data_IF_498122691514
#
_entry.id   IF_498122691514
#
_cell.length_a   1.000
_cell.length_b   1.000
_cell.length_c   1.000
_cell.angle_alpha   90.00
_cell.angle_beta   90.00
_cell.angle_gamma   90.00
#
_symmetry.space_group_name_H-M   'P 1'
#
loop_
_entity.id
_entity.type
_entity.pdbx_description
1 polymer ?
#
# COMPACT_ATOMS: atom_id res chain seq x y z
N UNK A 1 8.05 36.08 -8.39
CA UNK A 1 8.38 35.10 -8.51
C UNK A 1 8.46 34.13 -7.42
N UNK A 2 9.24 34.38 -6.57
CA UNK A 2 9.60 32.99 -5.64
C UNK A 2 8.18 32.72 -5.20
N UNK A 3 7.20 33.09 -4.77
CA UNK A 3 5.86 32.91 -4.18
C UNK A 3 5.20 31.73 -4.99
N UNK A 4 5.16 32.11 -6.63
CA UNK A 4 4.99 30.71 -7.12
C UNK A 4 5.77 29.85 -7.51
N UNK A 5 6.79 29.83 -7.29
CA UNK A 5 8.16 28.67 -7.39
C UNK A 5 8.01 27.62 -5.84
N UNK A 6 7.84 28.54 -5.26
CA UNK A 6 7.81 27.81 -3.60
C UNK A 6 6.00 26.75 -3.06
N UNK A 7 4.84 27.63 -4.32
CA UNK A 7 3.37 26.91 -4.45
C UNK A 7 3.51 25.96 -5.26
N UNK A 8 4.74 25.29 -6.61
CA UNK A 8 4.94 24.78 -7.03
C UNK A 8 5.98 23.41 -6.46
N UNK A 9 6.63 23.75 -5.71
CA UNK A 9 7.42 23.06 -5.07
C UNK A 9 6.42 22.28 -4.22
N UNK A 10 5.51 23.11 -3.23
CA UNK A 10 4.63 22.75 -1.73
C UNK A 10 3.51 21.60 -2.56
N UNK A 11 3.38 22.03 -4.04
CA UNK A 11 2.12 20.82 -4.79
C UNK A 11 3.08 19.62 -5.65
N UNK A 12 4.19 19.59 -5.84
CA UNK A 12 4.94 18.20 -6.04
C UNK A 12 5.73 17.62 -4.81
N UNK A 13 5.63 18.51 -3.31
CA UNK A 13 6.12 17.65 -2.45
C UNK A 13 4.84 16.62 -2.12
N UNK A 14 3.19 17.56 -1.87
CA UNK A 14 2.25 16.60 -1.87
C UNK A 14 2.09 15.57 -3.13
N UNK A 15 2.54 15.83 -4.50
CA UNK A 15 1.74 14.38 -5.20
C UNK A 15 3.19 13.14 -5.10
N UNK A 16 4.38 13.80 -4.63
CA UNK A 16 5.38 13.10 -4.08
C UNK A 16 5.15 11.89 -2.89
N UNK A 17 4.69 12.15 -2.14
CA UNK A 17 3.97 11.68 -0.64
C UNK A 17 2.61 11.11 -0.84
N UNK A 18 2.12 11.48 -1.88
CA UNK A 18 0.56 10.52 -2.21
C UNK A 18 0.98 9.41 -2.90
N UNK A 19 1.64 9.41 -4.26
CA UNK A 19 2.04 8.05 -5.25
C UNK A 19 2.99 7.52 -4.23
N UNK A 20 4.07 8.20 -3.51
CA UNK A 20 4.72 6.99 -2.60
C UNK A 20 4.14 6.03 -1.85
N UNK A 21 3.09 6.47 -1.15
CA UNK A 21 1.93 5.35 -0.36
C UNK A 21 1.27 4.66 -1.42
N UNK A 22 1.22 5.04 -2.17
CA UNK A 22 0.43 3.96 -3.07
C UNK A 22 1.25 2.97 -4.02
N UNK A 23 2.31 3.22 -4.11
CA UNK A 23 3.52 1.89 -4.33
C UNK A 23 3.33 0.34 -3.42
N UNK A 24 2.40 0.11 -2.66
CA UNK A 24 2.52 -0.88 -2.05
C UNK A 24 1.41 -1.74 -3.32
N UNK A 25 1.85 -2.07 -4.24
CA UNK A 25 0.79 -2.51 -4.95
C UNK A 25 0.91 -4.25 -5.08
N UNK A 26 1.69 -4.84 -4.15
CA UNK A 26 2.09 -6.22 -4.36
C UNK A 26 1.81 -6.66 -3.02
N UNK A 27 0.72 -5.64 -2.06
CA UNK A 27 -0.19 -6.47 -0.72
C UNK A 27 -1.37 -6.40 -0.62
N UNK A 28 -2.00 -7.46 -0.18
CA UNK A 28 -3.78 -7.91 -0.31
C UNK A 28 -3.90 -7.85 1.09
N UNK A 29 -5.21 -6.99 1.46
CA UNK A 29 -5.83 -8.28 2.81
C UNK A 29 -6.93 -8.49 2.12
N UNK A 30 -6.61 -9.87 2.91
CA UNK A 30 -8.06 -10.79 2.84
C UNK A 30 -8.72 -10.77 4.16
N UNK A 31 -9.94 -11.05 4.01
CA UNK A 31 -10.61 -10.84 5.36
C UNK A 31 -11.24 -11.84 5.32
N UNK A 32 -11.52 -13.03 5.98
CA UNK A 32 -12.24 -14.39 6.09
C UNK A 32 -13.35 -13.90 7.32
N UNK A 33 -14.55 -14.36 6.69
CA UNK A 33 -15.57 -14.82 7.63
C UNK A 33 -16.01 -16.06 7.81
N UNK A 34 -16.05 -16.17 8.78
CA UNK A 34 -15.98 -17.73 9.49
C UNK A 34 -17.54 -17.24 10.49
N UNK A 35 -18.09 -18.86 10.94
CA UNK A 35 -19.13 -18.77 11.59
C UNK A 35 -18.44 -18.60 13.03
N UNK A 36 -17.39 -19.13 13.44
CA UNK A 36 -16.99 -19.24 14.67
C UNK A 36 -15.79 -17.71 14.85
N UNK A 37 -15.41 -17.22 14.03
CA UNK A 37 -14.54 -15.84 14.17
C UNK A 37 -14.27 -15.03 12.70
N UNK A 38 -13.85 -13.90 12.71
CA UNK A 38 -13.35 -13.41 11.63
C UNK A 38 -11.85 -13.18 11.60
N UNK A 39 -11.03 -13.61 11.09
CA UNK A 39 -9.66 -13.17 10.43
C UNK A 39 -8.99 -12.82 9.24
N UNK A 40 -8.60 -11.33 9.57
CA UNK A 40 -8.06 -10.78 8.57
C UNK A 40 -6.42 -11.12 8.19
N UNK A 41 -5.62 -11.36 7.43
CA UNK A 41 -4.70 -11.59 6.69
C UNK A 41 -4.45 -10.72 5.63
N UNK A 42 -2.27 -10.46 5.41
CA UNK A 42 -1.88 -9.94 4.58
C UNK A 42 -1.55 -10.97 3.60
N UNK A 43 -1.37 -10.56 2.37
CA UNK A 43 -0.78 -11.67 1.71
C UNK A 43 0.36 -10.87 0.80
N UNK A 44 1.57 -10.74 0.52
CA UNK A 44 2.21 -9.62 -0.09
C UNK A 44 2.72 -10.79 -1.20
N UNK A 45 2.86 -10.29 -2.25
CA UNK A 45 3.67 -10.66 -3.44
C UNK A 45 4.61 -10.70 -3.91
N UNK A 46 5.70 -11.45 -4.36
CA UNK A 46 6.68 -10.86 -4.50
C UNK A 46 7.27 -9.85 -5.69
N UNK A 47 6.47 -9.37 -6.48
CA UNK A 47 6.29 -8.79 -7.46
C UNK A 47 4.77 -8.00 -8.12
N UNK A 48 4.51 -6.85 -8.45
CA UNK A 48 3.19 -6.57 -8.86
C UNK A 48 2.76 -6.97 -10.42
N UNK A 49 3.69 -7.66 -11.47
CA UNK A 49 3.73 -8.26 -12.22
C UNK A 49 3.94 -9.74 -12.12
N UNK A 50 4.45 -10.30 -11.04
CA UNK A 50 4.39 -12.03 -11.29
C UNK A 50 4.29 -11.93 -9.73
N UNK A 51 3.06 -13.14 -9.68
CA UNK A 51 2.56 -13.85 -8.41
C UNK A 51 2.81 -14.96 -8.17
N UNK A 52 4.26 -15.65 -8.83
CA UNK A 52 4.59 -16.64 -8.57
C UNK A 52 4.91 -17.09 -7.07
N UNK A 53 5.25 -16.58 -6.19
CA UNK A 53 5.42 -16.37 -4.88
C UNK A 53 4.77 -15.72 -4.29
N UNK A 54 4.63 -15.56 -2.80
CA UNK A 54 3.87 -14.84 -1.53
C UNK A 54 4.28 -14.88 -0.16
N UNK A 55 3.86 -14.28 0.80
CA UNK A 55 3.92 -14.84 2.21
C UNK A 55 2.95 -13.63 2.56
N UNK A 56 2.91 -15.00 3.75
CA UNK A 56 1.36 -14.55 4.11
C UNK A 56 1.30 -13.89 5.66
N UNK A 57 0.98 -12.66 6.44
CA UNK A 57 0.98 -12.14 7.48
C UNK A 57 -0.57 -12.59 8.07
N UNK A 58 -0.61 -12.19 9.90
CA UNK A 58 -1.71 -12.10 10.39
C UNK A 58 -2.10 -10.45 10.99
N UNK A 59 -3.00 -10.01 11.54
CA UNK A 59 -2.79 -8.99 11.83
C UNK A 59 -2.13 -9.12 13.32
N UNK A 60 -2.02 -9.85 13.84
CA UNK A 60 -1.02 -10.13 14.77
C UNK A 60 0.23 -10.62 14.67
N UNK A 61 0.88 -10.35 14.09
CA UNK A 61 2.74 -10.57 13.65
C UNK A 61 2.93 -9.72 12.31
#
# INVERSE_FOLDING_TARGET
MIKKLFLCFLFLFICLNIFSKQSKKNVVRVDIIGKNANRSYFIKFSDENNLNSFEVYDEDN
#
